data_IF_597265564637
#
_entry.id   IF_597265564637
#
_cell.length_a   1.000
_cell.length_b   1.000
_cell.length_c   1.000
_cell.angle_alpha   90.00
_cell.angle_beta   90.00
_cell.angle_gamma   90.00
#
_symmetry.space_group_name_H-M   'P 1'
#
loop_
_entity.id
_entity.type
_entity.pdbx_description
1 polymer ?
#
# COMPACT_ATOMS: atom_id res chain seq x y z
N UNK A 1 13.91 1.33 -5.43
CA UNK A 1 12.69 2.26 -5.77
C UNK A 1 12.07 1.68 -7.22
N UNK A 2 12.55 1.46 -8.50
CA UNK A 2 12.61 1.05 -9.69
C UNK A 2 12.24 -0.54 -9.49
N UNK A 3 12.62 -1.43 -8.38
CA UNK A 3 12.03 -2.89 -8.31
C UNK A 3 10.77 -3.20 -7.84
N UNK A 4 10.45 -2.30 -6.71
CA UNK A 4 9.17 -2.76 -5.88
C UNK A 4 8.35 -2.05 -6.97
N UNK A 5 8.44 -1.11 -7.97
CA UNK A 5 7.23 -0.51 -8.72
C UNK A 5 7.11 -1.37 -10.07
N UNK A 6 8.19 -2.52 -10.48
CA UNK A 6 8.31 -3.50 -11.36
C UNK A 6 7.47 -4.36 -11.31
N UNK A 7 7.74 -4.97 -9.91
CA UNK A 7 7.09 -6.02 -9.27
C UNK A 7 5.61 -5.62 -9.16
N UNK A 8 5.01 -4.28 -8.33
CA UNK A 8 3.74 -3.70 -8.13
C UNK A 8 2.74 -4.08 -9.76
N UNK A 9 3.55 -3.58 -10.75
CA UNK A 9 2.96 -3.73 -12.02
C UNK A 9 2.85 -4.98 -12.84
N UNK A 10 4.12 -5.87 -12.36
CA UNK A 10 3.86 -7.75 -13.12
C UNK A 10 2.59 -8.10 -12.13
N UNK A 11 2.29 -7.89 -10.97
CA UNK A 11 1.58 -8.27 -10.03
C UNK A 11 0.19 -7.67 -10.45
N UNK A 12 -0.45 -6.76 -11.18
CA UNK A 12 -1.35 -5.98 -11.50
C UNK A 12 -1.97 -5.20 -9.85
N UNK A 13 -1.16 -5.17 -8.93
CA UNK A 13 -1.10 -4.20 -7.79
C UNK A 13 -1.51 -3.12 -7.79
N UNK A 14 -2.45 -2.89 -6.99
CA UNK A 14 -2.87 -1.31 -6.50
C UNK A 14 -1.81 -0.80 -5.87
N UNK A 15 -1.12 0.49 -6.05
CA UNK A 15 -0.44 0.95 -5.31
C UNK A 15 -0.94 2.86 -4.81
N UNK A 16 -0.25 2.37 -3.32
CA UNK A 16 -0.54 4.20 -3.15
C UNK A 16 0.81 4.87 -2.29
N UNK A 17 0.83 5.90 -2.78
CA UNK A 17 2.27 6.18 -2.74
C UNK A 17 1.98 7.30 -0.78
N UNK A 18 2.89 7.26 -0.03
CA UNK A 18 2.45 7.83 1.70
C UNK A 18 3.85 8.93 1.57
N UNK A 19 3.60 10.18 1.42
CA UNK A 19 4.70 10.86 1.70
C UNK A 19 5.33 11.10 3.67
N UNK A 20 6.02 9.78 3.46
CA UNK A 20 6.56 9.34 4.94
C UNK A 20 8.32 9.43 5.06
N UNK A 21 8.67 9.58 6.26
CA UNK A 21 10.10 8.61 5.92
C UNK A 21 10.43 7.72 5.82
N UNK A 22 11.64 7.08 6.52
CA UNK A 22 11.87 5.61 6.70
C UNK A 22 10.63 4.64 6.87
N UNK A 23 10.49 4.55 8.17
CA UNK A 23 9.07 4.18 8.35
C UNK A 23 8.03 4.74 8.31
N UNK A 24 6.91 4.69 7.51
CA UNK A 24 5.73 4.89 7.40
C UNK A 24 4.40 4.83 8.24
N UNK A 25 4.91 3.45 8.72
CA UNK A 25 3.88 3.01 10.16
C UNK A 25 4.37 4.21 10.96
N UNK A 26 5.20 4.58 11.64
CA UNK A 26 5.74 5.63 12.87
C UNK A 26 5.28 7.30 12.51
N UNK A 27 6.06 7.29 11.51
CA UNK A 27 5.71 8.92 10.95
C UNK A 27 4.78 9.23 9.94
N UNK A 28 3.65 8.03 9.74
CA UNK A 28 2.13 8.13 9.31
C UNK A 28 1.23 7.05 9.46
N UNK A 29 1.18 6.69 10.71
CA UNK A 29 0.34 5.85 11.31
C UNK A 29 -1.25 5.64 10.52
N UNK A 30 -1.59 6.39 10.80
CA UNK A 30 -3.08 6.57 10.09
C UNK A 30 -3.61 6.08 8.57
N UNK A 31 -2.49 7.08 7.99
CA UNK A 31 -2.46 6.94 6.43
C UNK A 31 -2.21 5.52 5.94
N UNK A 32 -1.22 4.61 6.58
CA UNK A 32 -0.78 3.31 6.59
C UNK A 32 -2.11 2.54 6.95
N UNK A 33 -2.42 3.08 8.29
CA UNK A 33 -4.02 2.10 8.73
C UNK A 33 -4.82 2.04 7.55
N UNK A 34 -5.31 3.21 7.07
CA UNK A 34 -6.00 3.48 5.88
C UNK A 34 -5.54 2.86 4.69
N UNK A 35 -4.35 2.33 3.87
CA UNK A 35 -4.04 2.06 3.35
C UNK A 35 -4.26 0.06 3.18
N UNK A 36 -4.20 -0.33 4.67
CA UNK A 36 -4.16 -1.79 4.94
C UNK A 36 -6.04 -1.85 4.95
N UNK A 37 -6.60 -1.08 5.57
CA UNK A 37 -7.89 -1.60 5.62
C UNK A 37 -8.76 -1.51 4.04
N UNK A 38 -8.58 -0.94 2.92
CA UNK A 38 -8.72 -0.53 1.90
C UNK A 38 -8.12 -2.36 1.28
N UNK A 39 -6.97 -2.62 1.08
CA UNK A 39 -6.52 -3.98 0.61
C UNK A 39 -7.55 -4.76 1.28
N UNK A 40 -7.35 -4.76 2.32
CA UNK A 40 -9.08 -5.55 3.26
C UNK A 40 -10.10 -5.33 2.71
N UNK A 41 -10.80 -4.57 2.60
CA UNK A 41 -11.93 -4.50 2.16
C UNK A 41 -12.10 -4.72 0.32
N UNK A 42 -10.67 -4.73 -0.40
CA UNK A 42 -11.03 -4.74 -1.65
C UNK A 42 -10.70 -6.44 -1.79
N UNK A 43 -9.81 -7.32 -1.12
CA UNK A 43 -9.54 -8.79 -0.87
C UNK A 43 -11.04 -9.15 -0.36
N UNK A 44 -12.01 -8.80 0.41
CA UNK A 44 -12.97 -9.24 1.29
C UNK A 44 -14.23 -9.49 0.03
N UNK A 45 -14.45 -8.06 -0.78
CA UNK A 45 -15.56 -7.87 -2.00
C UNK A 45 -15.18 -8.78 -2.92
N UNK A 46 -13.59 -9.81 -3.22
CA UNK A 46 -13.41 -10.33 -4.19
C UNK A 46 -13.50 -11.89 -3.83
N UNK A 47 -14.03 -11.97 -2.93
CA UNK A 47 -14.48 -13.57 -2.32
C UNK A 47 -15.90 -13.33 -2.32
#
# INVERSE_FOLDING_TARGET
MALERELAAAMNAQTSEVAAGHLSLLSQPEAVAGVILDAVRATAASL
#
